data_IF_302115085337
#
_entry.id   IF_302115085337
#
_cell.length_a   1.000
_cell.length_b   1.000
_cell.length_c   1.000
_cell.angle_alpha   90.00
_cell.angle_beta   90.00
_cell.angle_gamma   90.00
#
_symmetry.space_group_name_H-M   'P 1'
#
loop_
_entity.id
_entity.type
_entity.pdbx_description
1 polymer ?
#
# COMPACT_ATOMS: atom_id res chain seq x y z
N UNK A 1 15.89 -5.03 -9.57
CA UNK A 1 15.26 -5.06 -8.35
C UNK A 1 14.12 -5.68 -8.37
N UNK A 2 13.42 -4.55 -9.05
CA UNK A 2 12.27 -4.56 -9.47
C UNK A 2 11.14 -6.59 -9.49
N UNK A 3 12.00 -6.94 -11.07
CA UNK A 3 11.46 -8.53 -11.14
C UNK A 3 11.46 -9.25 -10.04
N UNK A 4 12.17 -8.77 -9.22
CA UNK A 4 12.37 -9.69 -7.55
C UNK A 4 11.49 -9.92 -6.83
N UNK A 5 10.94 -8.47 -6.64
CA UNK A 5 9.37 -7.68 -5.57
C UNK A 5 8.54 -8.17 -6.51
N UNK A 6 8.24 -8.17 -8.14
CA UNK A 6 7.41 -8.50 -8.35
C UNK A 6 6.83 -10.19 -8.39
N UNK A 7 7.69 -10.81 -8.21
CA UNK A 7 7.87 -12.03 -8.26
C UNK A 7 7.09 -12.39 -6.34
N UNK A 8 7.38 -11.70 -5.79
CA UNK A 8 6.92 -11.92 -4.06
C UNK A 8 5.33 -10.94 -3.98
N UNK A 9 5.04 -10.13 -4.82
CA UNK A 9 3.48 -9.74 -5.14
C UNK A 9 2.90 -10.83 -5.49
N UNK A 10 3.37 -12.26 -6.22
CA UNK A 10 2.08 -12.82 -6.67
C UNK A 10 1.41 -13.05 -6.59
N UNK A 11 0.31 -13.56 -5.09
CA UNK A 11 -0.45 -13.83 -4.20
C UNK A 11 -1.25 -12.56 -4.00
N UNK A 12 -0.88 -11.42 -4.09
CA UNK A 12 -1.51 -10.19 -3.72
C UNK A 12 -2.03 -9.05 -4.85
N UNK A 13 -1.60 -9.67 -6.02
CA UNK A 13 -1.96 -8.21 -6.70
C UNK A 13 -2.75 -7.94 -6.99
N UNK A 14 -4.35 -8.79 -6.99
CA UNK A 14 -5.40 -8.08 -6.87
C UNK A 14 -5.91 -7.33 -5.65
N UNK A 15 -5.46 -7.86 -4.52
CA UNK A 15 -5.69 -6.51 -3.48
C UNK A 15 -4.54 -5.22 -3.79
N UNK A 16 -3.38 -5.17 -4.13
CA UNK A 16 -2.90 -4.45 -4.48
C UNK A 16 -2.92 -3.24 -5.81
N UNK A 17 -3.72 -3.80 -6.75
CA UNK A 17 -4.71 -3.19 -7.80
C UNK A 17 -6.19 -2.61 -7.51
N UNK A 18 -6.84 -3.46 -6.71
CA UNK A 18 -8.13 -2.45 -6.03
C UNK A 18 -8.04 -1.42 -5.11
N UNK A 19 -6.95 -1.11 -4.28
CA UNK A 19 -6.37 -0.42 -3.15
C UNK A 19 -6.37 1.07 -3.86
N UNK A 20 -5.47 1.32 -5.06
CA UNK A 20 -5.12 3.13 -5.39
C UNK A 20 -6.29 3.24 -6.14
N UNK A 21 -7.16 2.13 -7.63
CA UNK A 21 -8.33 2.37 -7.66
C UNK A 21 -9.43 2.91 -6.35
N UNK A 22 -9.55 2.08 -5.57
CA UNK A 22 -10.79 2.92 -4.06
C UNK A 22 -10.43 4.32 -3.51
N UNK A 23 -8.91 4.38 -3.48
CA UNK A 23 -8.18 5.86 -2.94
C UNK A 23 -8.28 6.34 -3.95
N UNK A 24 -7.71 6.32 -5.11
CA UNK A 24 -8.21 7.74 -6.28
C UNK A 24 -9.51 7.90 -6.53
N UNK A 25 -11.06 6.72 -5.85
CA UNK A 25 -12.06 7.11 -5.75
C UNK A 25 -12.40 8.28 -4.75
N UNK A 26 -11.85 7.56 -3.69
CA UNK A 26 -12.19 8.74 -2.38
C UNK A 26 -11.70 10.24 -2.42
N UNK A 27 -10.45 9.93 -2.90
CA UNK A 27 -9.87 11.58 -3.12
C UNK A 27 -10.10 12.84 -4.15
N UNK A 28 -11.14 12.06 -5.70
CA UNK A 28 -12.49 12.79 -5.53
C UNK A 28 -13.18 13.21 -5.69
N UNK A 29 -13.84 12.55 -4.67
CA UNK A 29 -14.91 13.13 -3.66
C UNK A 29 -14.34 14.12 -2.91
N UNK A 30 -13.53 13.87 -2.04
CA UNK A 30 -12.90 15.04 -1.23
C UNK A 30 -12.67 16.29 -1.83
N UNK A 31 -12.06 16.02 -2.85
CA UNK A 31 -12.08 16.96 -3.32
C UNK A 31 -12.99 18.00 -4.52
N UNK A 32 -13.96 17.37 -4.39
CA UNK A 32 -15.08 17.97 -4.61
C UNK A 32 -16.21 18.56 -3.37
N UNK A 33 -15.74 18.27 -2.02
CA UNK A 33 -16.54 18.87 -1.01
C UNK A 33 -15.96 20.31 -1.24
N UNK A 34 -14.69 20.70 -1.21
CA UNK A 34 -14.39 22.24 -1.09
C UNK A 34 -14.92 22.98 -2.13
N UNK A 35 -15.22 22.27 -3.31
CA UNK A 35 -15.98 22.46 -4.18
C UNK A 35 -17.49 23.38 -3.86
N UNK A 36 -17.96 22.73 -2.75
CA UNK A 36 -19.59 23.02 -2.53
C UNK A 36 -19.23 23.74 -1.49
N UNK A 37 -18.14 23.68 -0.76
CA UNK A 37 -18.20 24.68 0.10
C UNK A 37 -17.91 25.80 -0.40
N UNK A 38 -17.38 26.53 -1.23
CA UNK A 38 -17.30 27.81 -1.70
C UNK A 38 -18.20 27.92 -2.51
N UNK A 39 -19.56 27.37 -3.27
CA UNK A 39 -20.27 27.29 -3.93
C UNK A 39 -21.33 28.43 -2.56
N UNK A 40 -21.53 27.33 -0.97
CA UNK A 40 -22.10 27.96 -0.03
C UNK A 40 -21.85 28.88 0.65
N UNK A 41 -20.51 29.36 0.67
CA UNK A 41 -19.80 30.31 0.79
C UNK A 41 -20.18 31.37 0.11
N UNK A 42 -20.39 31.73 -1.29
CA UNK A 42 -20.87 32.70 -2.30
C UNK A 42 -21.96 32.98 -2.26
N UNK A 43 -22.75 31.48 -1.94
CA UNK A 43 -24.53 32.22 -1.26
C UNK A 43 -24.82 33.18 -0.19
N UNK A 44 -23.94 32.34 0.64
CA UNK A 44 -23.77 33.17 2.43
C UNK A 44 -23.80 34.79 2.06
N UNK A 45 -22.72 34.93 0.88
CA UNK A 45 -22.23 36.25 0.71
C UNK A 45 -23.12 36.94 -0.07
N UNK A 46 -24.09 36.24 -0.86
CA UNK A 46 -25.14 36.56 -1.40
C UNK A 46 -26.55 37.25 -0.50
N UNK A 47 -26.55 36.93 0.71
CA UNK A 47 -27.70 37.45 1.12
C UNK A 47 -28.49 36.25 1.70
N UNK A 48 -28.13 34.84 1.70
CA UNK A 48 -28.82 33.77 2.14
C UNK A 48 -29.45 33.33 3.55
N UNK A 49 -30.42 33.05 3.12
CA UNK A 49 -31.48 32.33 4.09
C UNK A 49 -30.71 31.77 4.79
N UNK A 50 -30.47 31.67 6.19
CA UNK A 50 -30.13 30.62 7.76
C UNK A 50 -30.68 29.09 7.25
N UNK A 51 -31.60 28.95 6.71
CA UNK A 51 -32.33 27.72 6.36
C UNK A 51 -31.58 26.87 5.20
N UNK A 52 -30.92 27.95 4.45
CA UNK A 52 -30.45 27.28 3.47
C UNK A 52 -28.67 27.06 3.50
N UNK A 53 -28.40 27.57 4.44
CA UNK A 53 -26.99 27.29 5.18
C UNK A 53 -26.83 25.84 6.20
N UNK A 54 -28.03 25.87 6.94
CA UNK A 54 -28.11 24.38 7.81
C UNK A 54 -28.44 23.39 7.21
N UNK A 55 -29.01 23.33 5.84
CA UNK A 55 -28.96 22.08 4.48
C UNK A 55 -28.06 21.92 4.09
N UNK A 56 -27.22 23.16 3.85
CA UNK A 56 -26.06 22.25 2.67
C UNK A 56 -25.19 21.87 4.19
N UNK A 57 -24.63 22.44 5.39
CA UNK A 57 -23.90 21.85 6.36
C UNK A 57 -24.26 20.23 6.90
N UNK A 58 -25.63 20.27 6.73
CA UNK A 58 -25.99 18.86 6.99
C UNK A 58 -25.58 17.92 6.12
N UNK A 59 -25.60 18.11 4.91
CA UNK A 59 -25.72 17.61 3.74
C UNK A 59 -23.85 17.44 3.98
N UNK A 60 -23.09 18.41 4.01
CA UNK A 60 -21.75 18.58 4.06
C UNK A 60 -20.73 17.68 4.97
N UNK A 61 -21.91 17.50 6.11
CA UNK A 61 -21.29 16.58 7.58
C UNK A 61 -21.72 15.06 6.84
N UNK A 62 -23.16 14.69 6.33
CA UNK A 62 -23.00 13.42 5.58
C UNK A 62 -22.27 12.96 4.23
N UNK A 63 -22.00 13.83 3.94
CA UNK A 63 -20.90 13.13 2.84
C UNK A 63 -19.52 13.28 3.01
N UNK A 64 -18.99 14.21 4.27
CA UNK A 64 -17.81 13.89 5.18
C UNK A 64 -18.08 12.73 6.19
N UNK A 65 -18.75 11.70 6.66
CA UNK A 65 -19.27 10.68 7.43
C UNK A 65 -18.95 9.81 5.95
N UNK A 66 -19.70 9.53 4.63
CA UNK A 66 -19.25 8.79 4.25
C UNK A 66 -18.20 8.66 3.52
N UNK A 67 -17.43 9.86 3.47
CA UNK A 67 -16.17 9.79 2.48
C UNK A 67 -14.63 8.99 3.79
N UNK A 68 -15.12 9.22 5.08
CA UNK A 68 -14.12 9.05 5.84
C UNK A 68 -14.37 7.56 6.18
N UNK A 69 -15.90 7.21 5.81
CA UNK A 69 -15.80 5.47 5.65
C UNK A 69 -15.33 4.36 5.03
N UNK A 70 -15.55 5.40 2.94
CA UNK A 70 -15.10 5.16 1.99
C UNK A 70 -13.17 5.02 2.43
N UNK A 71 -12.68 5.89 2.78
CA UNK A 71 -11.79 6.01 3.32
C UNK A 71 -11.06 5.23 3.99
N UNK A 72 -11.66 4.51 5.46
CA UNK A 72 -11.25 3.75 6.57
C UNK A 72 -10.99 1.99 5.74
N UNK A 73 -12.13 1.98 5.01
CA UNK A 73 -12.05 0.69 4.28
C UNK A 73 -11.21 1.06 3.26
N UNK A 74 -10.92 1.53 2.43
CA UNK A 74 -9.48 1.72 1.34
C UNK A 74 -8.11 1.80 2.02
N UNK A 75 -7.98 2.32 3.16
CA UNK A 75 -6.55 2.33 4.29
C UNK A 75 -6.44 0.82 4.65
N UNK A 76 -7.45 0.26 5.15
CA UNK A 76 -7.65 -1.38 6.00
C UNK A 76 -7.23 -2.19 4.78
N UNK A 77 -7.76 -1.77 3.51
CA UNK A 77 -7.60 -2.44 2.77
C UNK A 77 -6.12 -2.49 1.67
N UNK A 78 -5.41 -1.39 1.96
CA UNK A 78 -4.08 -1.08 1.37
C UNK A 78 -2.99 -1.48 2.61
N UNK A 79 -3.29 -2.08 4.16
CA UNK A 79 -3.00 -2.28 5.23
C UNK A 79 -2.37 -3.83 4.91
N UNK A 80 -3.81 -4.35 4.67
CA UNK A 80 -3.44 -6.23 4.28
C UNK A 80 -2.76 -6.49 3.12
N UNK A 81 -2.98 -5.20 1.98
CA UNK A 81 -1.92 -5.64 1.21
C UNK A 81 -0.66 -5.64 1.21
N UNK A 82 0.02 -4.75 2.03
CA UNK A 82 1.35 -4.33 2.63
C UNK A 82 1.74 -4.89 2.98
N UNK A 83 1.21 -5.47 4.63
CA UNK A 83 1.78 -6.48 5.07
C UNK A 83 1.83 -8.15 4.65
N UNK A 84 1.02 -8.39 3.54
CA UNK A 84 0.63 -9.55 2.79
C UNK A 84 2.11 -9.44 2.37
N UNK A 85 2.44 -8.36 1.56
CA UNK A 85 3.47 -8.51 0.76
C UNK A 85 5.00 -8.33 1.94
N UNK A 86 4.59 -7.88 2.60
CA UNK A 86 5.88 -7.83 3.53
C UNK A 86 6.28 -9.33 4.01
N UNK A 87 5.09 -10.20 4.71
CA UNK A 87 5.08 -11.27 4.93
C UNK A 87 6.05 -12.45 3.85
N UNK A 88 5.72 -12.23 2.60
CA UNK A 88 6.46 -13.46 1.54
C UNK A 88 7.92 -12.39 1.19
N UNK A 89 7.93 -11.22 1.03
CA UNK A 89 8.97 -10.64 1.22
C UNK A 89 9.95 -11.06 1.72
N UNK A 90 9.98 -11.07 3.37
CA UNK A 90 10.62 -11.86 4.70
C UNK A 90 11.08 -13.15 4.49
N UNK A 91 9.96 -14.04 4.05
CA UNK A 91 10.01 -15.60 3.79
C UNK A 91 11.35 -15.54 2.79
N UNK A 92 11.14 -14.88 1.37
CA UNK A 92 12.28 -14.73 0.54
C UNK A 92 13.65 -14.37 0.73
N UNK A 93 13.72 -13.89 1.36
CA UNK A 93 15.17 -13.22 2.04
C UNK A 93 15.94 -14.12 3.15
N UNK A 94 14.92 -14.70 3.48
CA UNK A 94 15.26 -15.77 4.39
C UNK A 94 16.34 -16.96 3.45
N UNK A 95 15.15 -17.59 2.85
CA UNK A 95 15.54 -18.74 1.75
C UNK A 95 16.72 -18.52 0.96
N UNK A 96 17.19 -17.18 0.43
CA UNK A 96 17.87 -16.62 -0.27
C UNK A 96 19.06 -16.90 0.48
N UNK A 97 19.33 -16.36 1.96
CA UNK A 97 20.77 -16.16 2.61
C UNK A 97 21.00 -17.65 3.09
N UNK A 98 20.00 -18.60 3.19
CA UNK A 98 20.42 -20.15 3.60
C UNK A 98 21.27 -20.39 2.32
N UNK A 99 20.27 -20.68 0.89
CA UNK A 99 21.14 -20.60 -0.32
C UNK A 99 22.01 -20.56 0.16
N UNK A 100 22.51 -19.25 0.00
CA UNK A 100 24.31 -18.54 -0.36
C UNK A 100 24.71 -19.10 1.09
N UNK A 101 24.60 -19.35 1.92
CA UNK A 101 25.26 -20.14 3.18
C UNK A 101 25.66 -21.36 3.13
N UNK A 102 24.98 -22.34 2.61
CA UNK A 102 25.04 -23.81 2.12
C UNK A 102 26.23 -23.72 1.11
N UNK A 103 25.84 -22.83 -0.32
CA UNK A 103 26.61 -22.84 -1.07
C UNK A 103 27.85 -22.33 -1.00
N UNK A 104 28.37 -21.29 -0.05
CA UNK A 104 29.73 -20.77 0.22
C UNK A 104 30.32 -21.95 1.20
N UNK A 105 29.60 -22.71 2.27
CA UNK A 105 30.02 -23.79 2.92
C UNK A 105 30.70 -25.06 2.48
N UNK A 106 29.95 -25.32 1.03
CA UNK A 106 30.36 -26.49 0.29
C UNK A 106 31.82 -26.24 -0.41
N UNK A 107 31.58 -24.78 -1.00
CA UNK A 107 32.79 -24.36 -2.12
C UNK A 107 34.12 -24.30 -1.17
N UNK A 108 33.97 -23.97 0.19
CA UNK A 108 34.99 -23.64 1.16
C UNK A 108 35.55 -25.05 1.83
N UNK A 109 35.07 -26.35 1.74
CA UNK A 109 35.22 -27.72 1.89
C UNK A 109 35.80 -28.89 1.06
N UNK A 110 35.29 -28.13 -0.60
CA UNK A 110 35.63 -28.75 -1.34
C UNK A 110 37.52 -28.11 -1.72
N UNK A 111 37.52 -26.37 -1.53
CA UNK A 111 39.23 -26.06 -1.81
C UNK A 111 39.87 -26.48 -0.79
N UNK A 112 39.42 -27.04 0.43
CA UNK A 112 40.45 -27.56 1.65
C UNK A 112 40.99 -28.91 0.97
N UNK A 113 39.91 -29.74 0.62
CA UNK A 113 39.60 -30.88 0.24
C UNK A 113 40.92 -31.36 -0.82
N UNK A 114 40.99 -29.87 -2.16
CA UNK A 114 41.43 -30.03 -3.23
C UNK A 114 43.02 -29.92 -2.33
N UNK A 115 43.27 -28.30 -2.30
CA UNK A 115 44.46 -28.21 -1.23
C UNK A 115 45.52 -29.04 -0.75
N UNK A 116 44.69 -29.97 0.31
CA UNK A 116 44.88 -31.53 1.40
C UNK A 116 45.49 -31.94 0.44
N UNK A 117 44.71 -32.75 -1.08
CA UNK A 117 45.51 -34.01 -2.03
C UNK A 117 46.67 -33.01 -2.46
N UNK A 118 46.77 -31.85 -2.93
CA UNK A 118 48.21 -31.19 -3.74
C UNK A 118 49.26 -31.32 -2.32
N UNK A 119 48.65 -31.01 -1.65
CA UNK A 119 50.15 -31.06 -0.13
C UNK A 119 50.34 -32.48 0.17
N UNK A 120 49.83 -33.46 -0.09
CA UNK A 120 50.52 -35.06 -0.12
C UNK A 120 51.26 -35.60 -1.81
N UNK A 121 50.79 -34.91 -2.11
CA UNK A 121 51.52 -35.06 -3.61
C UNK A 121 52.80 -34.49 -3.76
#
# INVERSE_FOLDING_TARGET
>A
MIKVLAKSIREYKRASIMTPILVSGEVVMECLIPFIIATLVNQVKSGADLDSILKYGLILILMAGLSLMFGALAGSSCAVASCGLAKNLRKDMFNNIEKFSLKKRTKKVLLIKIYFIISII
#
